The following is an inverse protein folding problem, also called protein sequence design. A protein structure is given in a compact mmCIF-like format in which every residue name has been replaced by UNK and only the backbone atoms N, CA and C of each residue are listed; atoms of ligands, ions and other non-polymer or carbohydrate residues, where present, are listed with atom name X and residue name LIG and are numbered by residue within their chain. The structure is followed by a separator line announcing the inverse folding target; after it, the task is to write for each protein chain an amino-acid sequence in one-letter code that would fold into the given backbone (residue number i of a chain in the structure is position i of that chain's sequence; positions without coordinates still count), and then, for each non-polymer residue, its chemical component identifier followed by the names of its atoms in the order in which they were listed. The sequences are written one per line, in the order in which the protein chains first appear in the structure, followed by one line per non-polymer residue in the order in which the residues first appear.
data_IF_954131443660
#
_entry.id   IF_954131443660
#
_cell.length_a   1.000
_cell.length_b   1.000
_cell.length_c   1.000
_cell.angle_alpha   90.00
_cell.angle_beta   90.00
_cell.angle_gamma   90.00
#
_symmetry.space_group_name_H-M   'P 1'
#
loop_
_entity.id
_entity.type
_entity.pdbx_description
1 polymer ?
#
# COMPACT_ATOMS: atom_id res chain seq x y z
N UNK A 1 -7.00 22.31 7.53
CA UNK A 1 -8.31 21.11 6.82
C UNK A 1 -7.29 20.13 5.78
N UNK A 2 -6.22 21.14 5.04
CA UNK A 2 -5.46 19.59 4.38
C UNK A 2 -4.66 18.78 4.81
N UNK A 3 -3.58 19.42 6.41
CA UNK A 3 -3.49 18.34 7.19
C UNK A 3 -4.51 16.57 7.66
N UNK A 4 -5.31 17.23 7.71
CA UNK A 4 -6.28 16.30 8.18
C UNK A 4 -6.83 15.37 6.93
N UNK A 5 -6.50 15.81 5.51
CA UNK A 5 -6.46 15.34 4.43
C UNK A 5 -5.70 14.69 3.68
N UNK A 6 -4.33 15.22 4.22
CA UNK A 6 -2.97 14.40 4.02
C UNK A 6 -3.05 13.09 4.88
N UNK A 7 -3.59 13.26 5.99
CA UNK A 7 -3.47 12.10 7.02
C UNK A 7 -4.53 11.08 6.93
N UNK A 8 -5.72 11.43 6.20
CA UNK A 8 -6.95 10.50 5.97
C UNK A 8 -5.67 9.59 4.58
N UNK A 9 -5.15 10.16 3.80
CA UNK A 9 -5.00 9.38 2.32
C UNK A 9 -3.58 8.28 3.03
N UNK A 10 -2.69 8.88 3.86
CA UNK A 10 -1.33 8.07 4.41
C UNK A 10 -2.56 6.89 4.99
N UNK A 11 -3.52 6.95 6.08
CA UNK A 11 -4.31 5.64 6.48
C UNK A 11 -4.97 5.12 5.35
N UNK A 12 -5.20 5.53 4.22
CA UNK A 12 -5.58 4.81 3.30
C UNK A 12 -4.90 3.72 2.20
N UNK A 13 -3.91 4.35 1.91
CA UNK A 13 -2.74 3.75 1.60
C UNK A 13 -2.27 2.68 2.33
N UNK A 14 -1.93 3.05 3.58
CA UNK A 14 -2.00 1.91 4.93
C UNK A 14 -2.60 0.49 4.78
N UNK A 15 -3.80 0.98 4.42
CA UNK A 15 -4.89 -0.02 4.86
C UNK A 15 -4.97 -1.01 3.58
N UNK A 16 -4.85 -0.06 1.88
CA UNK A 16 -4.20 -0.83 0.87
C UNK A 16 -3.62 -1.51 0.84
N UNK A 17 -2.52 -1.44 1.69
CA UNK A 17 -0.52 -1.78 1.32
C UNK A 17 -1.14 -3.34 2.57
N UNK A 18 -1.84 -3.27 2.96
CA UNK A 18 -2.04 -4.33 4.32
C UNK A 18 -3.06 -5.48 3.60
N UNK A 19 -4.28 -4.99 2.41
CA UNK A 19 -4.85 -5.58 1.66
C UNK A 19 -3.85 -6.23 0.98
N UNK A 20 -2.80 -5.98 0.33
CA UNK A 20 -2.26 -6.22 -0.71
C UNK A 20 -1.47 -7.39 -0.23
N UNK A 21 -0.59 -7.34 1.38
CA UNK A 21 0.31 -8.37 1.85
C UNK A 21 -0.99 -9.69 2.08
N UNK A 22 -2.11 -9.47 2.41
CA UNK A 22 -3.45 -10.19 2.67
C UNK A 22 -3.17 -11.32 1.27
N UNK A 23 -3.30 -10.62 0.06
CA UNK A 23 -3.62 -11.02 -1.31
C UNK A 23 -2.75 -12.01 -1.32
N UNK A 24 -1.31 -11.52 -1.39
CA UNK A 24 -0.38 -11.79 -1.61
C UNK A 24 0.22 -13.27 -0.73
N UNK A 25 0.39 -13.08 0.31
CA UNK A 25 -0.59 -14.20 1.68
C UNK A 25 -0.97 -15.63 0.87
N UNK A 26 -2.25 -15.37 0.75
CA UNK A 26 -3.40 -16.33 0.09
C UNK A 26 -2.72 -16.92 -1.68
N UNK A 27 -2.77 -16.26 -2.30
CA UNK A 27 -1.76 -16.45 -3.58
C UNK A 27 -0.05 -17.84 -3.26
N UNK A 28 0.42 -17.04 -1.99
CA UNK A 28 1.43 -18.38 -1.40
C UNK A 28 0.63 -19.27 -0.99
N UNK A 29 0.35 -19.31 -0.39
CA UNK A 29 -0.77 -20.75 -0.13
C UNK A 29 -1.31 -21.59 -1.08
N UNK A 30 -1.80 -20.75 -1.61
CA UNK A 30 -2.51 -21.21 -3.17
C UNK A 30 -1.07 -22.28 -4.05
N UNK A 31 0.11 -21.46 -4.20
CA UNK A 31 1.22 -22.14 -4.61
C UNK A 31 1.77 -23.22 -4.08
N UNK A 32 1.85 -23.16 -2.78
CA UNK A 32 1.99 -24.40 -1.82
C UNK A 32 0.93 -25.59 -1.49
N UNK A 33 -0.19 -25.16 -2.08
CA UNK A 33 -1.27 -26.51 -2.01
C UNK A 33 -0.81 -26.76 -3.54
N UNK A 34 -0.86 -26.10 -4.67
CA UNK A 34 -0.40 -26.77 -6.07
C UNK A 34 0.49 -27.59 -6.20
N UNK A 35 1.76 -26.79 -5.42
CA UNK A 35 2.90 -28.06 -5.34
C UNK A 35 2.76 -29.11 -4.04
N UNK A 36 2.23 -29.29 -3.27
CA UNK A 36 1.45 -30.56 -2.34
C UNK A 36 1.18 -30.93 -3.05
N UNK A 37 0.07 -31.02 -4.00
CA UNK A 37 -1.61 -31.77 -4.68
C UNK A 37 -0.42 -32.28 -5.50
N UNK A 38 -0.06 -31.47 -6.70
CA UNK A 38 1.51 -32.06 -7.65
C UNK A 38 2.19 -33.33 -7.02
N UNK A 39 2.87 -33.25 -6.40
CA UNK A 39 3.23 -34.37 -5.26
C UNK A 39 2.77 -35.32 -5.13
N UNK A 40 1.58 -35.76 -4.30
CA UNK A 40 0.71 -36.58 -4.57
C UNK A 40 0.69 -37.00 -5.67
N UNK A 41 0.16 -36.43 -6.57
CA UNK A 41 -0.17 -36.76 -7.65
C UNK A 41 1.03 -37.68 -8.64
N UNK A 42 2.12 -37.53 -8.13
CA UNK A 42 3.73 -38.06 -8.82
C UNK A 42 4.17 -39.35 -7.63
N UNK A 43 3.86 -39.33 -6.40
CA UNK A 43 4.04 -40.20 -5.25
C UNK A 43 2.69 -41.16 -5.08
N UNK A 44 1.99 -41.22 -5.70
CA UNK A 44 0.29 -41.96 -6.07
C UNK A 44 0.71 -43.13 -6.85
N UNK A 45 0.66 -44.26 -6.20
CA UNK A 45 0.87 -45.73 -7.46
C UNK A 45 -0.04 -46.49 -6.94
N UNK A 46 -0.17 -48.06 -7.29
CA UNK A 46 -0.34 -48.86 -6.76
C UNK A 46 0.66 -49.81 -7.02
N UNK A 47 -0.07 -51.16 -6.22
CA UNK A 47 0.93 -52.43 -6.73
C UNK A 47 1.04 -52.72 -7.82
N UNK A 48 1.73 -53.48 -7.99
CA UNK A 48 2.05 -54.01 -9.73
C UNK A 48 1.47 -55.39 -10.20
N UNK A 49 1.00 -56.15 -9.58
CA UNK A 49 0.34 -57.27 -9.36
C UNK A 49 -1.13 -56.86 -8.58
N UNK A 50 -1.60 -56.02 -8.44
CA UNK A 50 -2.82 -55.16 -7.56
C UNK A 50 -4.08 -55.72 -9.10
N UNK A 51 -5.22 -55.07 -8.19
CA UNK A 51 -6.51 -55.32 -9.03
C UNK A 51 -6.87 -54.59 -10.30
N UNK A 52 -7.27 -54.95 -11.58
CA UNK A 52 -7.36 -54.07 -12.29
C UNK A 52 -8.53 -52.95 -12.13
N UNK A 53 -8.92 -52.79 -11.28
CA UNK A 53 -10.16 -51.97 -10.42
C UNK A 53 -8.88 -50.75 -9.80
N UNK A 54 -8.04 -51.19 -9.39
CA UNK A 54 -7.23 -50.76 -8.39
C UNK A 54 -6.16 -48.97 -9.42
N UNK A 55 -5.97 -49.99 -10.82
CA UNK A 55 -5.35 -48.86 -11.77
C UNK A 55 -6.45 -47.59 -12.15
N UNK A 56 -7.69 -48.62 -12.22
CA UNK A 56 -8.82 -47.55 -12.96
C UNK A 56 -9.17 -46.37 -11.29
N UNK A 57 -9.35 -46.84 -9.92
CA UNK A 57 -9.37 -45.65 -9.02
C UNK A 57 -8.15 -44.96 -9.29
N UNK A 58 -6.88 -45.22 -9.33
CA UNK A 58 -6.11 -44.48 -9.37
C UNK A 58 -6.39 -43.32 -10.07
N UNK A 59 -6.45 -43.98 -11.86
CA UNK A 59 -6.12 -42.86 -12.44
C UNK A 59 -7.31 -41.73 -12.12
N UNK A 60 -8.94 -42.38 -11.92
CA UNK A 60 -9.79 -41.30 -11.27
C UNK A 60 -9.28 -40.54 -10.32
N UNK A 61 -8.18 -40.63 -8.99
CA UNK A 61 -7.98 -40.05 -8.30
C UNK A 61 -7.39 -38.87 -8.77
N UNK A 62 -5.99 -39.40 -9.36
CA UNK A 62 -5.16 -38.30 -10.43
C UNK A 62 -5.87 -37.35 -11.10
N UNK A 63 -6.99 -37.49 -11.79
CA UNK A 63 -7.59 -36.74 -12.65
C UNK A 63 -8.47 -35.78 -11.89
N UNK A 64 -8.86 -36.27 -10.64
CA UNK A 64 -9.75 -34.86 -9.56
C UNK A 64 -8.63 -34.56 -8.91
N UNK A 65 -7.16 -34.63 -8.94
CA UNK A 65 -6.55 -33.35 -8.31
C UNK A 65 -6.29 -33.15 -9.33
N UNK A 66 -5.58 -33.06 -10.64
CA UNK A 66 -5.45 -32.32 -11.50
C UNK A 66 -6.69 -31.25 -12.03
N UNK A 67 -8.01 -31.84 -11.51
CA UNK A 67 -9.08 -30.99 -11.63
C UNK A 67 -8.72 -29.65 -10.77
N UNK A 68 -8.65 -30.00 -9.80
CA UNK A 68 -8.33 -29.68 -8.27
C UNK A 68 -7.22 -28.29 -8.59
N UNK A 69 -6.14 -28.62 -9.20
CA UNK A 69 -5.01 -27.56 -9.55
C UNK A 69 -5.65 -26.82 -10.17
N UNK A 70 -6.05 -27.34 -11.59
CA UNK A 70 -7.15 -26.41 -12.29
C UNK A 70 -7.72 -25.31 -11.66
N UNK A 71 -8.59 -25.55 -10.69
CA UNK A 71 -9.23 -24.61 -9.49
C UNK A 71 -8.84 -23.60 -9.04
N UNK A 72 -7.61 -24.08 -8.70
CA UNK A 72 -6.89 -23.24 -7.96
C UNK A 72 -5.72 -22.47 -8.50
N UNK A 73 -5.36 -23.07 -10.21
CA UNK A 73 -4.66 -21.93 -10.81
C UNK A 73 -5.89 -20.37 -11.50
N UNK A 74 -6.82 -20.66 -11.42
CA UNK A 74 -8.04 -19.66 -12.01
C UNK A 74 -8.31 -19.06 -10.46
N UNK A 75 -7.90 -19.21 -9.22
CA UNK A 75 -8.20 -18.73 -8.21
C UNK A 75 -7.16 -17.64 -7.96
N UNK A 76 -5.66 -18.43 -8.10
CA UNK A 76 -4.38 -17.19 -8.50
C UNK A 76 -4.69 -16.27 -9.21
N UNK A 77 -4.77 -17.11 -10.38
CA UNK A 77 -5.20 -15.92 -11.67
C UNK A 77 -6.29 -14.17 -11.22
N UNK A 78 -7.65 -14.44 -10.83
CA UNK A 78 -8.64 -13.38 -9.84
C UNK A 78 -7.63 -12.89 -8.72
N UNK A 79 -6.99 -13.22 -7.82
CA UNK A 79 -6.49 -12.80 -7.01
C UNK A 79 -5.66 -11.68 -7.64
N UNK A 80 -4.64 -12.50 -8.44
CA UNK A 80 -3.33 -11.69 -9.44
C UNK A 80 -4.08 -10.32 -9.78
N UNK A 81 -5.40 -10.14 -10.69
CA UNK A 81 -5.96 -9.43 -11.25
C UNK A 81 -6.55 -8.60 -10.18
N UNK A 82 -7.11 -8.74 -9.28
CA UNK A 82 -7.43 -7.93 -7.64
C UNK A 82 -5.81 -7.56 -7.41
N UNK A 83 -5.32 -7.76 -7.01
CA UNK A 83 -3.15 -7.51 -6.76
C UNK A 83 -3.10 -6.03 -7.65
N UNK A 84 -3.34 -6.58 -8.92
CA UNK A 84 -2.54 -5.37 -9.92
C UNK A 84 -3.72 -4.19 -10.12
N UNK A 85 -5.16 -4.37 -9.76
CA UNK A 85 -5.88 -3.27 -9.37
C UNK A 85 -5.49 -2.41 -8.43
N UNK A 86 -5.20 -3.04 -7.11
CA UNK A 86 -5.00 -2.66 -5.50
C UNK A 86 -3.64 -1.80 -6.01
N UNK A 87 -2.84 -2.48 -6.69
CA UNK A 87 -1.49 -1.49 -7.03
C UNK A 87 -1.36 -0.60 -7.67
N UNK A 88 -2.44 -0.32 -8.50
CA UNK A 88 -2.89 0.98 -9.37
C UNK A 88 -3.60 1.74 -8.24
N UNK A 89 -4.53 1.21 -7.09
CA UNK A 89 -5.62 2.03 -6.26
C UNK A 89 -4.38 3.15 -5.57
N UNK A 90 -3.41 1.99 -5.08
CA UNK A 90 -2.01 2.42 -4.11
C UNK A 90 -1.10 3.93 -4.61
N UNK A 91 -1.20 3.41 -6.08
CA UNK A 91 -0.17 3.91 -6.88
C UNK A 91 -0.64 5.58 -6.69
N UNK A 92 -1.80 5.82 -6.76
CA UNK A 92 -3.23 6.92 -7.18
C UNK A 92 -3.08 7.70 -6.23
N UNK A 93 -3.25 7.11 -4.70
CA UNK A 93 -3.55 7.39 -3.05
C UNK A 93 -1.88 8.46 -2.85
N UNK A 94 -0.54 7.70 -3.66
CA UNK A 94 0.53 7.93 -3.08
C UNK A 94 0.50 9.38 -3.62
N UNK A 95 0.48 9.39 -5.58
CA UNK A 95 0.08 10.65 -6.03
C UNK A 95 -0.26 11.88 -5.60
N UNK A 96 -1.53 11.57 -4.81
CA UNK A 96 -2.40 12.37 -4.42
C UNK A 96 -1.59 12.96 -2.97
N UNK A 97 -1.41 11.70 -2.32
CA UNK A 97 -0.60 12.14 -0.60
C UNK A 97 0.53 13.08 -1.07
N UNK A 98 1.08 12.78 -2.03
CA UNK A 98 2.65 13.29 -2.41
C UNK A 98 2.08 15.20 -2.49
N UNK A 99 0.87 15.51 -3.03
CA UNK A 99 0.84 16.44 -3.99
C UNK A 99 0.06 17.56 -2.58
N UNK A 100 -0.51 16.82 -1.48
CA UNK A 100 -0.78 17.26 -0.41
C UNK A 100 0.00 17.53 0.47
N UNK A 101 1.18 16.80 0.54
CA UNK A 101 2.45 17.44 1.16
C UNK A 101 2.83 18.30 0.75
N UNK A 102 3.04 18.85 -0.75
CA UNK A 102 3.87 19.97 -1.14
C UNK A 102 2.88 20.65 -0.74
N UNK A 103 1.51 20.95 -0.88
CA UNK A 103 0.57 22.06 -0.47
C UNK A 103 0.82 22.24 0.96
N UNK A 104 1.05 21.16 2.03
CA UNK A 104 1.74 21.82 3.05
C UNK A 104 2.45 22.26 3.62
N UNK A 105 3.80 21.96 3.08
CA UNK A 105 5.22 22.19 2.87
C UNK A 105 5.17 23.73 2.49
N UNK A 106 4.55 24.65 0.98
CA UNK A 106 4.09 25.80 0.86
C UNK A 106 3.93 26.63 1.90
N UNK A 107 2.07 25.92 2.09
CA UNK A 107 1.69 26.78 3.60
C UNK A 107 2.73 27.37 4.57
N UNK A 108 3.41 26.10 4.75
CA UNK A 108 4.40 26.33 6.64
C UNK A 108 5.46 27.42 5.81
N UNK A 109 5.98 27.41 4.52
CA UNK A 109 6.82 28.56 4.25
C UNK A 109 5.96 30.31 4.09
N UNK A 110 4.99 30.38 3.45
CA UNK A 110 4.51 31.42 3.74
C UNK A 110 4.15 31.89 5.18
N UNK A 111 3.82 31.02 5.70
CA UNK A 111 3.05 31.41 7.32
C UNK A 111 4.22 31.90 7.79
N UNK A 112 5.61 31.10 7.85
CA UNK A 112 6.91 31.57 8.02
C UNK A 112 7.14 32.90 7.98
N UNK A 113 7.16 33.58 6.47
CA UNK A 113 7.63 34.64 6.27
C UNK A 113 6.62 35.74 6.43
N UNK A 114 5.23 35.10 6.66
CA UNK A 114 4.46 36.12 7.14
C UNK A 114 4.61 36.91 8.44
N UNK A 115 5.04 35.52 9.60
CA UNK A 115 5.84 36.02 11.08
C UNK A 115 7.24 36.80 10.70
N UNK A 116 7.85 36.78 9.72
CA UNK A 116 9.40 37.22 9.97
C UNK A 116 8.90 38.89 9.50
N UNK A 117 8.32 39.11 8.47
CA UNK A 117 7.56 40.19 7.75
C UNK A 117 6.80 40.94 9.26
N UNK A 118 6.22 40.21 10.05
CA UNK A 118 5.67 41.15 11.28
C UNK A 118 6.48 41.26 12.27
N UNK A 119 7.56 40.54 12.29
CA UNK A 119 8.86 40.72 13.18
C UNK A 119 9.73 41.96 12.77
N UNK A 120 9.95 42.01 11.54
CA UNK A 120 10.87 43.20 11.20
C UNK A 120 9.90 44.49 10.99
N UNK A 121 8.83 44.53 10.62
CA UNK A 121 7.72 45.68 11.21
C UNK A 121 7.80 45.95 12.54
N UNK A 122 7.79 45.23 13.17
CA UNK A 122 7.79 45.30 14.50
C UNK A 122 9.09 45.68 15.19
N UNK A 123 9.96 45.15 14.71
CA UNK A 123 11.58 45.60 15.13
C UNK A 123 11.90 47.31 14.48
N UNK A 124 11.35 47.20 13.39
CA UNK A 124 11.49 48.70 12.75
C UNK A 124 10.85 50.07 13.21
N UNK A 125 9.85 49.95 13.89
CA UNK A 125 8.71 50.69 14.26
C UNK A 125 9.15 50.90 16.06
N UNK A 126 9.87 50.40 16.44
CA UNK A 126 10.32 50.39 17.75
C UNK A 126 11.57 50.72 18.05
N UNK A 127 12.26 50.33 17.01
CA UNK A 127 13.93 51.15 16.16
C UNK A 127 13.44 52.60 16.34
N UNK A 128 12.77 53.20 15.02
CA UNK A 128 11.88 54.63 14.64
C UNK A 128 11.28 54.78 15.85
N UNK A 129 10.70 54.27 17.00
CA UNK A 129 10.30 55.00 18.12
C UNK A 129 11.05 55.17 19.42
N UNK A 130 12.63 54.62 19.12
CA UNK A 130 13.58 55.20 19.96
C UNK A 130 14.33 56.25 19.58
N UNK A 131 14.30 56.50 18.29
CA UNK A 131 15.18 57.58 17.57
C UNK A 131 14.10 58.79 17.45
N UNK A 132 12.90 58.80 17.32
CA UNK A 132 11.63 59.89 17.72
C UNK A 132 11.46 59.92 19.34
N UNK A 133 11.54 59.57 19.84
CA UNK A 133 11.77 60.15 21.44
C UNK A 133 13.35 60.70 22.56
N UNK A 134 14.50 60.34 21.26
CA UNK A 134 15.56 60.72 21.75
C UNK A 134 15.65 62.07 20.71
N UNK A 135 14.89 62.06 19.85
CA UNK A 135 15.13 63.51 19.43
C UNK A 135 14.24 64.61 19.67
N UNK A 136 13.32 64.24 20.23
CA UNK A 136 12.66 65.01 21.21
C UNK A 136 12.68 65.62 22.50
N UNK A 137 13.92 64.44 22.83
CA UNK A 137 14.56 65.04 24.40
C UNK A 137 15.87 66.02 24.32
N UNK A 138 15.86 66.51 22.94
CA UNK A 138 17.26 67.34 22.80
C UNK A 138 16.67 68.50 22.32
N UNK A 139 15.22 68.73 22.40
CA UNK A 139 14.79 70.68 22.32
C UNK A 139 14.64 70.76 23.59
#
# INVERSE_FOLDING_TARGET
MIDKLYNLKKNQTDQKLMQKALIESKIDQIDVEIIFTKNKIDTSTVEKFGAISDFMILTIHKNTMKAHIEKLKKEKETLLNSLNNLINEIVELQKESEQFKYILEEERKENLRKILLAEEEASNEYVQSKYIKRDRMVF
#
